data_IF_748881562781
#
_entry.id   IF_748881562781
#
_cell.length_a   1.000
_cell.length_b   1.000
_cell.length_c   1.000
_cell.angle_alpha   90.00
_cell.angle_beta   90.00
_cell.angle_gamma   90.00
#
_symmetry.space_group_name_H-M   'P 1'
#
loop_
_entity.id
_entity.type
_entity.pdbx_description
1 polymer ?
#
# COMPACT_ATOMS: atom_id res chain seq x y z
N UNK A 1 -37.52 34.05 21.57
CA UNK A 1 -36.63 34.31 21.19
C UNK A 1 -36.79 34.05 20.33
N UNK A 2 -37.03 33.45 20.34
CA UNK A 2 -36.95 33.31 19.50
C UNK A 2 -36.51 32.94 18.72
N UNK A 3 -36.54 32.54 17.70
CA UNK A 3 -36.40 32.61 17.63
C UNK A 3 -35.84 32.75 16.50
N UNK A 4 -35.70 32.44 16.47
CA UNK A 4 -35.14 32.52 15.42
C UNK A 4 -34.39 31.62 15.30
N UNK A 5 -34.39 31.18 15.70
CA UNK A 5 -34.01 30.54 15.37
C UNK A 5 -33.70 29.81 14.40
N UNK A 6 -33.98 29.50 14.07
CA UNK A 6 -34.07 28.97 13.58
C UNK A 6 -33.53 28.90 12.55
N UNK A 7 -33.49 29.18 12.96
CA UNK A 7 -33.98 28.79 11.64
C UNK A 7 -32.75 28.54 10.54
N UNK A 8 -32.21 28.45 11.29
CA UNK A 8 -31.15 28.37 10.49
C UNK A 8 -30.85 27.70 10.26
N UNK A 9 -31.50 27.13 10.47
CA UNK A 9 -31.10 26.21 10.58
C UNK A 9 -30.61 26.16 9.17
N UNK A 10 -31.13 26.20 9.05
CA UNK A 10 -31.15 25.66 8.15
C UNK A 10 -30.09 25.25 7.63
N UNK A 11 -29.99 25.82 7.59
CA UNK A 11 -29.34 26.02 6.84
C UNK A 11 -28.67 25.65 6.83
N UNK A 12 -28.68 25.15 7.12
CA UNK A 12 -28.22 24.78 6.61
C UNK A 12 -28.07 24.13 5.83
N UNK A 13 -28.65 23.55 6.18
CA UNK A 13 -28.81 23.44 4.89
C UNK A 13 -28.15 23.41 3.63
N UNK A 14 -28.19 24.20 3.70
CA UNK A 14 -27.22 23.74 2.90
C UNK A 14 -26.72 23.53 2.44
N UNK A 15 -26.31 23.37 3.01
CA UNK A 15 -26.18 22.50 3.10
C UNK A 15 -26.02 22.51 1.70
N UNK A 16 -26.21 22.10 0.99
CA UNK A 16 -26.08 21.75 0.47
C UNK A 16 -25.65 21.35 0.07
N UNK A 17 -26.65 21.99 -0.48
CA UNK A 17 -26.41 21.66 -1.30
C UNK A 17 -24.82 21.58 -1.80
N UNK A 18 -24.62 21.55 -1.57
CA UNK A 18 -23.36 21.50 -1.90
C UNK A 18 -23.04 20.42 -2.49
N UNK A 19 -23.92 19.38 -1.67
CA UNK A 19 -24.09 18.16 -1.97
C UNK A 19 -24.02 17.42 -3.30
N UNK A 20 -24.21 18.00 -4.09
CA UNK A 20 -24.38 17.25 -5.31
C UNK A 20 -22.82 17.00 -5.87
N UNK A 21 -21.75 17.87 -5.40
CA UNK A 21 -20.44 17.46 -5.71
C UNK A 21 -20.29 16.74 -4.98
N UNK A 22 -20.73 15.95 -3.71
CA UNK A 22 -20.26 14.88 -3.56
C UNK A 22 -19.62 13.65 -3.73
N UNK A 23 -20.54 13.28 -5.56
CA UNK A 23 -20.15 12.43 -6.04
C UNK A 23 -18.90 12.37 -6.47
N UNK A 24 -18.91 13.29 -7.03
CA UNK A 24 -17.03 13.83 -7.52
C UNK A 24 -16.20 13.83 -6.97
N UNK A 25 -16.52 14.01 -5.55
CA UNK A 25 -15.51 14.08 -4.17
C UNK A 25 -15.16 13.03 -4.20
N UNK A 26 -16.07 11.68 -4.15
CA UNK A 26 -16.63 10.83 -3.50
C UNK A 26 -14.78 9.82 -4.24
N UNK A 27 -14.86 10.57 -5.92
CA UNK A 27 -14.21 9.63 -6.33
C UNK A 27 -12.71 10.52 -6.09
N UNK A 28 -12.44 11.54 -5.76
CA UNK A 28 -11.20 11.78 -5.66
C UNK A 28 -10.59 11.80 -4.12
N UNK A 29 -11.67 12.02 -3.26
CA UNK A 29 -11.39 11.77 -1.69
C UNK A 29 -11.30 10.26 -1.90
N UNK A 30 -11.29 9.22 -2.91
CA UNK A 30 -10.56 8.02 -2.56
C UNK A 30 -9.14 8.32 -3.04
N UNK A 31 -8.58 9.22 -2.21
CA UNK A 31 -7.35 9.77 -2.21
C UNK A 31 -6.32 8.70 -2.24
N UNK A 32 -5.71 8.20 -2.77
CA UNK A 32 -4.91 6.80 -2.57
C UNK A 32 -3.84 7.34 -1.41
N UNK A 33 -3.93 5.96 -0.93
CA UNK A 33 -2.45 5.78 0.47
C UNK A 33 -1.67 5.79 -0.16
N UNK A 34 -0.59 6.28 0.90
CA UNK A 34 0.54 6.33 0.52
C UNK A 34 1.07 5.81 1.83
N UNK A 35 2.41 4.33 1.58
CA UNK A 35 2.93 4.03 2.59
C UNK A 35 4.41 3.96 2.30
N UNK A 36 5.21 3.86 3.19
CA UNK A 36 6.70 3.86 2.85
C UNK A 36 7.14 2.84 3.61
N UNK A 37 8.25 2.35 3.50
CA UNK A 37 8.92 1.21 3.30
C UNK A 37 10.62 1.21 3.54
N UNK A 38 11.20 0.56 3.89
CA UNK A 38 12.69 0.74 4.47
C UNK A 38 13.42 -0.86 3.98
N UNK A 39 14.47 -0.87 4.39
CA UNK A 39 15.07 -1.90 4.16
C UNK A 39 14.35 -2.72 5.64
N UNK A 40 14.77 -2.26 6.64
CA UNK A 40 14.38 -3.13 8.14
C UNK A 40 12.57 -3.49 8.35
N UNK A 41 11.40 -2.82 7.81
CA UNK A 41 10.45 -3.16 7.76
C UNK A 41 9.91 -4.29 7.54
N UNK A 42 8.71 -4.48 8.25
CA UNK A 42 8.72 -5.75 8.60
C UNK A 42 7.04 -6.02 7.52
N UNK A 43 6.49 -7.28 6.59
CA UNK A 43 5.30 -7.48 6.15
C UNK A 43 4.15 -6.53 7.22
N UNK A 44 3.26 -5.96 6.73
CA UNK A 44 1.88 -5.10 7.18
C UNK A 44 1.44 -6.04 8.30
N UNK A 45 1.27 -5.59 9.23
CA UNK A 45 0.51 -6.39 10.70
C UNK A 45 0.97 -7.54 10.60
N UNK A 46 2.46 -8.13 10.41
CA UNK A 46 2.84 -9.40 10.49
C UNK A 46 2.46 -10.36 9.24
N UNK A 47 1.68 -9.82 8.07
CA UNK A 47 1.44 -10.63 7.47
C UNK A 47 2.87 -11.73 6.82
N UNK A 48 2.06 -13.06 6.85
CA UNK A 48 3.38 -14.15 6.04
C UNK A 48 3.98 -14.36 7.65
N UNK A 49 4.16 -13.71 8.38
CA UNK A 49 5.39 -13.93 9.46
C UNK A 49 4.95 -15.73 9.74
N UNK A 50 3.99 -16.05 9.64
CA UNK A 50 3.91 -17.71 10.64
C UNK A 50 3.45 -18.69 9.20
N UNK A 51 4.15 -17.88 7.91
CA UNK A 51 3.87 -18.97 6.83
C UNK A 51 5.45 -20.20 7.05
N UNK A 52 5.17 -20.58 7.39
CA UNK A 52 6.35 -21.73 7.77
C UNK A 52 7.28 -22.44 6.52
N UNK A 53 8.42 -22.16 6.47
CA UNK A 53 8.66 -22.67 5.04
C UNK A 53 8.65 -21.96 3.92
N UNK A 54 8.61 -20.37 3.81
CA UNK A 54 8.31 -19.54 3.28
C UNK A 54 8.84 -18.41 3.46
N UNK A 55 8.83 -17.81 4.98
CA UNK A 55 9.00 -16.44 5.88
C UNK A 55 10.07 -16.70 6.57
N UNK A 56 11.39 -15.87 6.42
CA UNK A 56 12.45 -15.86 7.49
C UNK A 56 12.99 -14.70 7.02
N UNK A 57 14.23 -14.35 7.54
CA UNK A 57 15.30 -13.02 7.21
C UNK A 57 15.33 -12.71 6.07
N UNK A 58 15.70 -13.83 5.02
CA UNK A 58 16.39 -13.69 3.99
C UNK A 58 14.95 -13.27 2.70
N UNK A 59 13.80 -13.35 3.17
CA UNK A 59 12.40 -13.44 2.56
C UNK A 59 11.53 -12.24 2.80
N UNK A 60 12.08 -11.71 4.52
CA UNK A 60 11.33 -10.87 5.00
C UNK A 60 10.81 -9.42 4.29
N UNK A 61 11.93 -9.21 3.21
CA UNK A 61 11.92 -7.85 2.20
C UNK A 61 11.13 -8.17 1.31
N UNK A 62 10.83 -9.22 0.49
CA UNK A 62 10.01 -9.17 -0.15
C UNK A 62 8.56 -9.75 0.04
N UNK A 63 8.49 -10.32 1.69
CA UNK A 63 6.98 -10.44 1.98
C UNK A 63 6.59 -8.94 2.13
N UNK A 64 7.66 -8.23 3.10
CA UNK A 64 7.02 -6.73 3.33
C UNK A 64 6.73 -5.90 1.98
N UNK A 65 6.96 -5.77 0.46
CA UNK A 65 6.72 -5.27 0.00
C UNK A 65 5.29 -5.80 -0.69
N UNK A 66 5.31 -6.97 -0.46
CA UNK A 66 4.21 -8.28 -1.53
C UNK A 66 3.00 -7.59 -0.48
N UNK A 67 2.89 -7.18 1.18
CA UNK A 67 1.75 -7.17 2.10
C UNK A 67 1.46 -5.74 1.68
N UNK A 68 2.81 -4.91 1.34
CA UNK A 68 2.21 -3.76 0.98
C UNK A 68 1.16 -3.45 -0.31
N UNK A 69 1.73 -4.19 -1.11
CA UNK A 69 1.02 -4.15 -2.68
C UNK A 69 0.01 -4.98 -2.60
N UNK A 70 -0.04 -5.46 -2.03
CA UNK A 70 -1.82 -6.12 -1.68
C UNK A 70 -2.78 -5.32 -0.72
N UNK A 71 -2.13 -4.77 0.32
CA UNK A 71 -2.93 -3.89 0.76
C UNK A 71 -3.50 -2.06 0.00
N UNK A 72 -2.43 -2.37 -0.63
CA UNK A 72 -3.19 -1.57 -1.89
C UNK A 72 -3.96 -1.57 -2.81
N UNK A 73 -3.71 -2.91 -3.55
CA UNK A 73 -5.01 -3.14 -4.20
C UNK A 73 -6.12 -3.20 -3.18
N UNK A 74 -6.20 -3.77 -1.98
CA UNK A 74 -7.55 -3.92 -2.08
C UNK A 74 -7.89 -2.46 -1.23
N UNK A 75 -7.47 -1.40 -1.00
CA UNK A 75 -7.46 -0.12 -0.91
C UNK A 75 -7.92 0.34 -2.29
N UNK A 76 -7.90 -0.22 -3.88
CA UNK A 76 -8.56 0.66 -4.71
C UNK A 76 -7.33 0.89 -5.43
N UNK A 77 -5.98 1.23 -4.64
CA UNK A 77 -4.66 1.87 -5.74
C UNK A 77 -4.04 2.92 -4.43
N UNK A 78 -2.88 3.32 -5.00
CA UNK A 78 -2.14 4.30 -3.79
C UNK A 78 -0.72 4.10 -4.56
N UNK A 79 0.64 4.98 -3.73
CA UNK A 79 1.53 4.46 -3.58
C UNK A 79 2.17 3.91 -2.68
N UNK A 80 3.47 2.93 -3.05
CA UNK A 80 4.40 2.44 -2.24
C UNK A 80 5.74 2.88 -2.10
N UNK A 81 5.75 3.72 -1.35
CA UNK A 81 7.91 4.64 -1.08
C UNK A 81 8.17 3.70 -0.58
N UNK A 82 9.26 3.55 -1.88
CA UNK A 82 10.74 2.53 -0.94
C UNK A 82 11.85 3.54 -0.72
N UNK A 83 12.56 3.17 0.52
CA UNK A 83 13.20 4.08 0.76
C UNK A 83 14.70 3.35 0.63
N UNK A 84 16.04 4.11 0.67
CA UNK A 84 16.93 4.20 0.51
C UNK A 84 17.73 2.60 0.95
N UNK A 85 18.37 1.80 0.14
CA UNK A 85 18.70 0.49 0.81
C UNK A 85 18.48 -0.38 -0.29
N UNK A 86 19.44 -1.65 0.14
CA UNK A 86 19.14 -2.90 -0.96
C UNK A 86 17.85 -3.89 -0.67
N UNK A 87 17.44 -4.36 -1.60
CA UNK A 87 16.05 -5.21 -1.15
C UNK A 87 16.30 -6.44 -1.54
N UNK A 88 16.33 -7.27 -1.16
CA UNK A 88 16.32 -9.21 -1.85
C UNK A 88 15.20 -9.87 -2.20
N UNK A 89 15.08 -10.18 -3.23
CA UNK A 89 13.30 -10.15 -4.43
C UNK A 89 14.10 -11.38 -4.46
N UNK A 90 13.55 -12.82 -4.38
CA UNK A 90 13.93 -14.22 -4.87
C UNK A 90 12.96 -14.40 -5.42
N UNK A 91 11.19 -13.43 -5.67
CA UNK A 91 9.90 -14.07 -6.51
C UNK A 91 9.44 -13.20 -7.10
N UNK A 92 8.61 -13.21 -8.00
CA UNK A 92 8.11 -12.00 -8.69
C UNK A 92 7.18 -11.60 -7.65
N UNK A 93 7.19 -9.98 -7.98
CA UNK A 93 6.23 -8.96 -6.97
C UNK A 93 4.91 -8.66 -8.23
N UNK A 94 3.62 -8.93 -7.82
CA UNK A 94 2.94 -8.15 -8.69
C UNK A 94 2.38 -6.64 -8.57
N UNK A 95 2.31 -5.95 -9.24
CA UNK A 95 1.97 -4.45 -8.96
C UNK A 95 0.35 -4.55 -9.20
N UNK A 96 -0.21 -4.30 -8.60
CA UNK A 96 -2.03 -4.08 -9.41
C UNK A 96 -2.17 -3.03 -9.95
N UNK A 97 -3.32 -3.16 -10.55
CA UNK A 97 -3.51 -1.89 -11.11
C UNK A 97 -3.84 -0.59 -9.78
N UNK A 98 -3.64 0.47 -10.55
CA UNK A 98 -3.89 2.10 -9.64
C UNK A 98 -2.69 2.29 -8.53
N UNK A 99 -1.75 0.92 -8.70
CA UNK A 99 -0.65 1.37 -7.72
C UNK A 99 0.33 1.74 -8.53
N UNK A 100 0.92 2.87 -7.47
CA UNK A 100 2.52 3.25 -8.21
C UNK A 100 3.69 2.66 -6.89
N UNK A 101 4.97 2.38 -7.28
CA UNK A 101 5.61 2.18 -6.98
C UNK A 101 6.62 3.54 -7.05
N UNK A 102 7.53 4.02 -6.25
CA UNK A 102 8.00 5.35 -5.96
C UNK A 102 9.68 4.28 -5.35
N UNK A 103 11.06 4.42 -5.96
CA UNK A 103 12.16 4.38 -5.66
C UNK A 103 13.22 5.04 -4.95
N UNK A 104 13.38 5.74 -4.35
CA UNK A 104 14.22 6.66 -4.01
C UNK A 104 15.35 6.72 -4.14
N UNK A 105 15.98 7.71 -4.10
CA UNK A 105 17.58 7.74 -4.54
C UNK A 105 18.47 6.40 -3.57
N UNK A 106 18.91 5.72 -4.21
CA UNK A 106 20.07 4.95 -3.51
C UNK A 106 19.26 3.26 -2.52
N UNK A 107 18.13 3.09 -3.77
CA UNK A 107 17.41 1.74 -3.37
C UNK A 107 17.92 0.98 -4.68
N UNK A 108 18.22 -0.42 -3.89
CA UNK A 108 18.65 -0.97 -5.13
C UNK A 108 18.01 -2.61 -5.06
N UNK A 109 17.52 -2.70 -5.71
CA UNK A 109 16.45 -4.18 -5.73
C UNK A 109 17.28 -4.92 -6.55
N UNK A 110 17.82 -5.88 -5.89
CA UNK A 110 18.37 -7.24 -5.92
C UNK A 110 17.58 -8.98 -5.98
N UNK A 111 17.81 -9.14 -6.98
CA UNK A 111 17.08 -10.60 -7.47
C UNK A 111 18.49 -11.32 -6.75
N UNK A 112 17.68 -12.50 -5.94
CA UNK A 112 18.64 -13.37 -5.52
C UNK A 112 17.92 -14.81 -5.61
N UNK A 113 18.94 -15.60 -5.77
CA UNK A 113 18.54 -16.89 -5.91
C UNK A 113 18.57 -17.85 -5.48
N UNK A 114 18.37 -18.01 -3.78
CA UNK A 114 18.52 -18.49 -3.04
C UNK A 114 17.71 -17.97 -1.62
N UNK A 115 16.47 -18.77 -0.93
CA UNK A 115 15.65 -18.44 -0.05
C UNK A 115 16.33 -18.39 0.73
N UNK A 116 16.70 -19.66 1.46
CA UNK A 116 16.76 -20.35 2.43
C UNK A 116 15.24 -21.29 3.55
N UNK A 117 14.30 -20.77 2.48
CA UNK A 117 13.15 -21.21 3.00
C UNK A 117 12.45 -22.33 1.81
N UNK A 118 12.20 -23.44 2.60
CA UNK A 118 12.30 -25.00 2.11
C UNK A 118 11.22 -24.82 1.00
N UNK A 119 10.08 -24.44 1.62
CA UNK A 119 9.38 -24.21 0.01
C UNK A 119 8.81 -22.70 -0.49
N UNK A 120 10.03 -21.87 -0.45
CA UNK A 120 9.97 -20.80 -1.23
C UNK A 120 10.83 -21.01 -1.94
N UNK A 121 10.80 -21.23 -3.94
CA UNK A 121 11.80 -21.03 -4.78
C UNK A 121 11.77 -19.68 -5.39
N UNK A 122 12.90 -19.92 -5.60
CA UNK A 122 13.22 -18.40 -6.68
C UNK A 122 12.68 -18.78 -7.84
N UNK A 123 11.93 -17.17 -8.15
CA UNK A 123 10.99 -17.50 -9.63
C UNK A 123 12.12 -16.48 -10.68
N UNK A 124 11.87 -15.89 -12.09
CA UNK A 124 12.19 -15.54 -13.20
C UNK A 124 12.38 -14.01 -12.84
N UNK A 125 11.52 -13.39 -13.13
CA UNK A 125 11.35 -11.61 -12.95
C UNK A 125 11.56 -11.45 -11.12
N UNK A 126 11.23 -10.03 -11.34
CA UNK A 126 10.89 -9.02 -10.28
C UNK A 126 9.81 -8.81 -9.81
N UNK A 127 9.09 -7.41 -10.85
CA UNK A 127 8.10 -6.91 -11.05
C UNK A 127 7.67 -7.80 -12.17
N UNK A 128 6.21 -7.68 -12.25
CA UNK A 128 5.26 -8.03 -13.32
C UNK A 128 3.81 -7.11 -13.09
#
# INVERSE_FOLDING_TARGET
MKKRKLVFAITAITVFSAMMLTSNTKAQAAAKKTYTITPKSSPYKGKYKKAKGYYNSTTKQYFAIRSYLELLEKKGGGKLVIKKGTYKIPNVLYIPSNVTIELKDGVTIKKIMKTKAKKMKPGGGIFE
#
